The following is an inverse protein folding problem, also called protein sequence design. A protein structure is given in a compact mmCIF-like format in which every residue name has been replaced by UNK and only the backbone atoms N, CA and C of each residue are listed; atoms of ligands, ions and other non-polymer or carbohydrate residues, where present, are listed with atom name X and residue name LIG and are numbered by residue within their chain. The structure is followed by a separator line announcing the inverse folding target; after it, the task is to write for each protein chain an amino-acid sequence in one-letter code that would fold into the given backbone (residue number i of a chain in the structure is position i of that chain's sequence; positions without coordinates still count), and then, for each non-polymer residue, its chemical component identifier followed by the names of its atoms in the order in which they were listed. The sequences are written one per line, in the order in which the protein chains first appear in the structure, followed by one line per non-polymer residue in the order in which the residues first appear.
data_IF_891595536742
#
_entry.id   IF_891595536742
#
_cell.length_a   1.000
_cell.length_b   1.000
_cell.length_c   1.000
_cell.angle_alpha   90.00
_cell.angle_beta   90.00
_cell.angle_gamma   90.00
#
_symmetry.space_group_name_H-M   'P 1'
#
loop_
_entity.id
_entity.type
_entity.pdbx_description
1 polymer ?
#
# COMPACT_ATOMS: atom_id res chain seq x y z
N UNK A 1 -69.96 -33.80 -36.11
CA UNK A 1 -69.23 -33.43 -34.71
C UNK A 1 -69.30 -34.43 -33.83
N UNK A 2 -66.98 -34.67 -33.95
CA UNK A 2 -66.82 -35.74 -33.15
C UNK A 2 -65.48 -35.37 -33.07
N UNK A 3 -65.30 -35.18 -31.94
CA UNK A 3 -63.94 -34.52 -31.17
C UNK A 3 -62.66 -35.47 -31.36
N UNK A 4 -61.65 -34.52 -32.13
CA UNK A 4 -60.42 -35.28 -32.02
C UNK A 4 -59.75 -35.36 -31.00
N UNK A 5 -59.51 -36.20 -29.96
CA UNK A 5 -58.62 -35.95 -28.71
C UNK A 5 -56.98 -36.08 -29.12
N UNK A 6 -56.47 -34.92 -28.42
CA UNK A 6 -54.85 -34.89 -29.22
C UNK A 6 -54.02 -35.63 -27.73
N UNK A 7 -52.93 -36.74 -27.93
CA UNK A 7 -52.43 -37.21 -27.13
C UNK A 7 -51.48 -36.41 -26.02
N UNK A 8 -51.20 -36.31 -24.76
CA UNK A 8 -50.69 -35.76 -24.30
C UNK A 8 -49.06 -36.39 -24.34
N UNK A 9 -47.81 -35.35 -24.74
CA UNK A 9 -46.75 -35.82 -24.65
C UNK A 9 -46.03 -35.65 -23.35
N UNK A 10 -45.46 -36.57 -23.26
CA UNK A 10 -44.59 -36.82 -21.63
C UNK A 10 -43.73 -36.51 -21.95
N UNK A 11 -43.10 -35.12 -21.04
CA UNK A 11 -41.86 -34.14 -20.52
C UNK A 11 -40.86 -35.42 -19.44
N UNK A 12 -39.98 -35.74 -20.54
CA UNK A 12 -38.87 -36.59 -20.64
C UNK A 12 -37.95 -35.74 -18.99
N UNK A 13 -38.05 -36.24 -17.90
CA UNK A 13 -37.16 -35.58 -17.04
C UNK A 13 -35.41 -35.62 -17.54
N UNK A 14 -35.24 -34.59 -17.42
CA UNK A 14 -33.69 -34.36 -18.12
C UNK A 14 -32.75 -35.05 -17.40
N UNK A 15 -32.24 -35.91 -17.52
CA UNK A 15 -30.97 -37.13 -16.79
C UNK A 15 -30.02 -36.11 -16.66
N UNK A 16 -29.26 -35.68 -15.37
CA UNK A 16 -28.41 -35.05 -15.15
C UNK A 16 -26.42 -35.67 -15.23
N UNK A 17 -25.57 -35.87 -15.75
CA UNK A 17 -24.56 -36.36 -15.73
C UNK A 17 -24.03 -37.28 -14.54
N UNK A 18 -23.34 -38.32 -14.93
CA UNK A 18 -23.10 -38.84 -13.52
C UNK A 18 -21.93 -38.33 -13.02
N UNK A 19 -20.83 -37.43 -13.38
CA UNK A 19 -20.19 -36.41 -12.91
C UNK A 19 -21.10 -35.55 -11.73
N UNK A 20 -22.25 -35.08 -11.76
CA UNK A 20 -22.91 -33.98 -10.86
C UNK A 20 -23.43 -34.57 -9.79
N UNK A 21 -23.45 -36.44 -9.87
CA UNK A 21 -24.33 -37.02 -8.78
C UNK A 21 -23.74 -36.55 -7.42
N UNK A 22 -24.83 -36.39 -6.39
CA UNK A 22 -24.69 -36.32 -5.16
C UNK A 22 -23.63 -36.82 -4.85
N UNK A 23 -23.80 -38.06 -4.77
CA UNK A 23 -22.59 -39.40 -3.88
C UNK A 23 -21.55 -39.18 -4.17
N UNK A 24 -20.88 -38.02 -5.27
CA UNK A 24 -19.33 -37.58 -5.58
C UNK A 24 -19.10 -36.16 -4.42
N UNK A 25 -20.04 -35.54 -4.00
CA UNK A 25 -19.74 -34.15 -3.43
C UNK A 25 -20.14 -34.84 -1.85
N UNK A 26 -19.93 -35.66 -1.46
CA UNK A 26 -19.99 -36.27 -0.28
C UNK A 26 -18.57 -36.53 0.41
N UNK A 27 -17.55 -37.07 -0.92
CA UNK A 27 -16.36 -37.69 -0.76
C UNK A 27 -15.18 -36.38 -1.03
N UNK A 28 -15.73 -35.71 -1.65
CA UNK A 28 -15.48 -34.10 -2.39
C UNK A 28 -13.75 -33.90 -1.03
N UNK A 29 -13.18 -33.39 -1.44
CA UNK A 29 -12.32 -32.86 -0.52
C UNK A 29 -12.96 -30.95 0.08
N UNK A 30 -12.88 -31.16 1.46
CA UNK A 30 -13.31 -29.76 1.60
C UNK A 30 -12.69 -28.59 1.71
N UNK A 31 -13.41 -27.22 0.58
CA UNK A 31 -12.78 -26.65 0.00
C UNK A 31 -11.25 -25.64 0.47
N UNK A 32 -10.28 -25.94 0.01
CA UNK A 32 -8.99 -25.57 0.24
C UNK A 32 -9.02 -24.48 1.49
N UNK A 33 -8.40 -24.65 2.34
CA UNK A 33 -8.77 -23.15 3.02
C UNK A 33 -7.59 -22.23 2.84
N UNK A 34 -8.15 -21.21 2.06
CA UNK A 34 -7.48 -20.27 1.28
C UNK A 34 -6.85 -19.93 2.35
N UNK A 35 -5.14 -19.68 3.36
CA UNK A 35 -4.93 -19.37 4.14
C UNK A 35 -5.00 -17.19 3.60
N UNK A 36 -5.95 -16.58 4.28
CA UNK A 36 -6.15 -15.57 3.25
C UNK A 36 -4.54 -14.98 3.68
N UNK A 37 -3.91 -14.43 2.29
CA UNK A 37 -3.09 -14.02 2.25
C UNK A 37 -3.38 -12.27 2.79
N UNK A 38 -3.11 -12.03 4.05
CA UNK A 38 -3.63 -10.86 5.00
C UNK A 38 -2.72 -9.93 4.25
N UNK A 39 -2.82 -9.11 3.43
CA UNK A 39 -2.14 -8.02 3.02
C UNK A 39 -1.84 -6.99 4.58
N UNK A 40 -0.74 -6.79 4.51
CA UNK A 40 -0.53 -6.11 6.05
C UNK A 40 -0.98 -4.92 5.76
N UNK A 41 -2.06 -4.46 6.47
CA UNK A 41 -2.23 -3.30 7.17
C UNK A 41 -1.85 -2.68 8.33
N UNK A 42 -0.97 -1.82 8.02
CA UNK A 42 0.04 -0.89 10.08
C UNK A 42 -1.31 -0.42 10.41
N UNK A 43 -1.45 -0.82 11.85
CA UNK A 43 -2.11 -0.37 12.63
C UNK A 43 -2.74 1.46 12.85
N UNK A 44 -3.40 1.47 13.17
CA UNK A 44 -3.11 3.22 13.80
C UNK A 44 -2.90 3.82 15.33
N UNK A 45 -1.91 4.41 15.16
CA UNK A 45 -1.68 4.45 16.84
C UNK A 45 -1.85 6.24 17.49
N UNK A 46 -1.78 5.98 18.54
CA UNK A 46 -2.06 7.45 18.87
C UNK A 46 -1.27 8.89 18.66
N UNK A 47 0.12 7.98 18.17
CA UNK A 47 1.15 9.14 17.56
C UNK A 47 0.45 9.68 16.20
N UNK A 48 -0.33 9.70 15.04
CA UNK A 48 -0.76 9.70 13.83
C UNK A 48 0.17 10.24 12.85
N UNK A 49 1.18 9.36 12.84
CA UNK A 49 2.36 9.50 12.29
C UNK A 49 1.40 9.23 10.36
N UNK A 50 2.29 10.62 9.67
CA UNK A 50 1.53 10.56 8.36
C UNK A 50 2.03 9.29 7.28
N UNK A 51 2.64 8.71 7.98
CA UNK A 51 3.17 6.55 7.10
C UNK A 51 1.60 6.16 7.54
N UNK A 52 1.09 6.33 8.72
CA UNK A 52 -0.29 5.64 8.77
C UNK A 52 -1.14 5.76 7.72
N UNK A 53 -1.15 6.92 7.42
CA UNK A 53 -1.98 7.37 6.18
C UNK A 53 -1.83 6.88 5.05
N UNK A 54 -0.41 7.34 4.93
CA UNK A 54 -0.11 7.26 3.10
C UNK A 54 0.38 5.61 2.65
N UNK A 55 0.41 4.72 3.34
CA UNK A 55 0.87 3.44 3.54
C UNK A 55 0.40 2.55 2.60
N UNK A 56 -0.65 2.91 1.88
CA UNK A 56 -1.29 2.26 0.69
C UNK A 56 -0.59 2.78 -0.72
N UNK A 57 0.05 3.84 -0.31
CA UNK A 57 0.68 4.18 -1.88
C UNK A 57 2.04 4.65 -1.23
N UNK A 58 3.32 3.45 -1.90
CA UNK A 58 4.93 3.26 -1.48
C UNK A 58 5.46 4.83 -1.50
N UNK A 59 4.71 5.36 -2.79
CA UNK A 59 5.69 6.67 -3.62
C UNK A 59 5.40 7.79 -2.48
N UNK A 60 3.82 7.86 -2.20
CA UNK A 60 3.39 9.18 -1.36
C UNK A 60 4.60 8.70 -0.34
N UNK A 61 4.12 7.83 0.68
CA UNK A 61 4.90 7.66 1.80
C UNK A 61 6.37 7.72 1.83
N UNK A 62 7.49 7.22 0.41
CA UNK A 62 8.47 8.02 0.70
C UNK A 62 8.64 9.17 0.13
N UNK A 63 7.76 9.82 -0.54
CA UNK A 63 7.82 11.53 -0.63
C UNK A 63 7.84 12.45 0.85
N UNK A 64 6.58 11.61 1.84
CA UNK A 64 6.46 12.09 2.79
C UNK A 64 7.74 11.99 4.31
N UNK A 65 8.61 10.80 3.78
CA UNK A 65 9.79 10.65 4.24
C UNK A 65 11.02 11.97 3.64
N UNK A 66 10.89 12.32 2.74
CA UNK A 66 11.92 13.34 2.02
C UNK A 66 11.42 14.34 2.40
N UNK A 67 9.89 14.62 2.66
CA UNK A 67 9.79 16.18 3.21
C UNK A 67 9.60 16.53 4.94
N UNK A 68 9.95 14.99 5.84
CA UNK A 68 10.78 15.55 6.87
C UNK A 68 11.87 14.92 7.15
N UNK A 69 12.58 15.32 6.18
CA UNK A 69 14.34 15.22 6.09
C UNK A 69 14.71 16.46 6.69
N UNK A 70 14.89 16.73 8.33
CA UNK A 70 15.68 17.95 9.00
C UNK A 70 14.31 18.90 9.09
N UNK A 71 13.38 18.58 8.36
CA UNK A 71 11.74 19.57 8.69
C UNK A 71 10.65 19.35 9.71
N UNK A 72 10.75 19.70 10.43
CA UNK A 72 9.18 19.16 11.41
C UNK A 72 7.92 18.92 10.38
N UNK A 73 7.62 17.74 10.84
CA UNK A 73 5.86 17.47 10.59
C UNK A 73 5.16 18.64 10.45
N UNK A 74 4.77 19.40 11.43
CA UNK A 74 3.98 20.96 11.40
C UNK A 74 4.29 21.78 10.17
N UNK A 75 5.23 22.19 9.89
CA UNK A 75 5.71 22.76 8.44
C UNK A 75 5.71 21.91 7.34
N UNK A 76 5.71 20.69 7.26
CA UNK A 76 5.96 19.53 6.07
C UNK A 76 5.14 19.04 5.57
N UNK A 77 4.18 18.82 6.86
CA UNK A 77 2.48 18.10 6.36
C UNK A 77 1.61 18.95 5.33
N UNK A 78 1.48 20.07 5.76
CA UNK A 78 0.23 21.02 4.69
C UNK A 78 0.88 21.22 3.33
N UNK A 79 2.61 21.86 3.20
CA UNK A 79 3.30 21.66 1.91
C UNK A 79 2.78 20.63 1.24
N UNK A 80 3.03 19.02 1.84
CA UNK A 80 2.98 18.04 1.37
C UNK A 80 1.91 17.56 0.61
N UNK A 81 0.81 17.92 1.50
CA UNK A 81 -0.65 17.91 0.58
C UNK A 81 -0.91 18.98 -0.81
N UNK A 82 -0.16 19.67 -0.58
CA UNK A 82 -0.44 21.01 -1.90
C UNK A 82 0.59 20.09 -2.77
N UNK A 83 1.68 19.56 -2.68
CA UNK A 83 3.06 18.77 -3.31
C UNK A 83 2.20 17.92 -4.41
N UNK A 84 1.15 17.10 -3.62
CA UNK A 84 0.77 15.51 -4.00
C UNK A 84 -0.49 15.82 -4.58
N UNK A 85 -1.50 17.39 -4.64
CA UNK A 85 -1.96 17.77 -5.15
C UNK A 85 -1.79 18.09 -6.46
N UNK A 86 -0.79 18.62 -6.98
CA UNK A 86 -0.34 19.50 -8.12
C UNK A 86 0.39 17.94 -8.54
N UNK A 87 1.27 16.98 -8.00
CA UNK A 87 2.02 16.13 -8.07
C UNK A 87 1.58 14.91 -7.48
N UNK A 88 0.73 14.24 -8.30
CA UNK A 88 -0.66 13.51 -7.77
C UNK A 88 0.32 11.96 -7.99
N UNK A 89 1.47 11.45 -8.69
CA UNK A 89 1.91 10.71 -9.14
C UNK A 89 3.54 10.43 -9.29
N UNK A 90 4.32 9.30 -9.38
CA UNK A 90 5.85 9.48 -10.06
C UNK A 90 6.07 10.08 -11.17
N UNK A 91 5.01 9.51 -11.95
CA UNK A 91 5.07 9.51 -13.77
C UNK A 91 5.04 11.64 -13.87
N UNK A 92 4.00 12.32 -13.09
CA UNK A 92 4.21 13.49 -13.37
C UNK A 92 5.43 14.14 -12.48
N UNK A 93 5.78 13.35 -11.22
CA UNK A 93 6.72 13.90 -10.62
C UNK A 93 8.24 14.22 -11.05
N UNK A 94 8.18 13.08 -11.53
CA UNK A 94 9.41 12.81 -12.54
C UNK A 94 9.31 14.14 -13.88
N UNK A 95 8.44 14.48 -14.62
CA UNK A 95 8.68 15.56 -15.87
C UNK A 95 8.26 16.61 -15.34
N UNK A 96 8.73 16.94 -14.16
CA UNK A 96 8.25 18.83 -13.37
C UNK A 96 9.52 19.05 -13.62
N UNK A 97 9.23 20.23 -14.08
CA UNK A 97 10.29 21.45 -13.42
C UNK A 97 11.12 21.13 -12.36
N UNK A 98 12.29 21.47 -11.95
CA UNK A 98 12.85 21.79 -10.14
C UNK A 98 12.75 23.26 -9.74
N UNK A 99 12.58 23.75 -10.85
CA UNK A 99 12.58 25.39 -9.89
C UNK A 99 11.16 25.54 -9.73
N UNK A 100 10.00 25.24 -10.52
CA UNK A 100 8.79 25.22 -10.17
C UNK A 100 8.30 24.33 -9.03
N UNK A 101 9.15 23.37 -8.73
CA UNK A 101 8.44 22.37 -7.72
C UNK A 101 9.56 23.25 -6.56
N UNK A 102 10.55 23.90 -6.86
CA UNK A 102 11.55 24.42 -5.69
C UNK A 102 10.84 25.55 -4.62
N UNK A 103 10.07 26.25 -5.80
CA UNK A 103 9.68 27.73 -5.12
C UNK A 103 8.03 27.08 -4.13
N UNK A 104 7.46 25.83 -4.95
CA UNK A 104 6.47 24.91 -3.59
C UNK A 104 7.43 24.79 -2.43
N UNK A 105 8.27 24.06 -2.09
CA UNK A 105 9.29 23.54 -1.25
C UNK A 105 9.61 25.04 -0.41
N UNK A 106 9.97 26.21 -0.87
CA UNK A 106 10.58 27.35 -0.46
C UNK A 106 10.45 27.42 0.98
N UNK A 107 9.13 27.10 1.97
CA UNK A 107 9.25 27.49 2.93
C UNK A 107 9.97 26.76 4.18
N UNK A 108 10.49 25.12 3.41
CA UNK A 108 10.65 23.88 3.99
C UNK A 108 12.66 23.93 4.45
N UNK A 109 12.96 24.77 3.45
CA UNK A 109 14.31 25.15 3.95
C UNK A 109 15.19 23.74 2.60
N UNK A 110 16.00 23.81 2.52
CA UNK A 110 16.72 22.81 1.68
C UNK A 110 15.87 22.79 0.43
N UNK A 111 15.42 23.20 -0.30
CA UNK A 111 14.43 23.12 -1.23
C UNK A 111 14.52 22.75 -2.71
N UNK A 112 15.70 23.99 -2.86
CA UNK A 112 16.21 23.26 -4.42
C UNK A 112 16.82 21.48 -4.78
N UNK A 113 17.75 21.27 -3.16
CA UNK A 113 18.19 19.94 -3.64
C UNK A 113 16.99 18.76 -3.57
N UNK A 114 15.87 19.55 -2.65
CA UNK A 114 14.74 18.41 -2.43
C UNK A 114 14.14 18.28 -3.39
N UNK A 115 13.68 19.60 -4.33
CA UNK A 115 13.24 19.25 -5.51
C UNK A 115 13.86 18.74 -6.67
N UNK A 116 14.76 18.96 -6.60
CA UNK A 116 15.85 17.96 -7.68
C UNK A 116 15.96 16.28 -6.91
N UNK A 117 16.40 16.18 -5.75
CA UNK A 117 16.07 14.62 -5.40
C UNK A 117 14.58 14.17 -5.81
N UNK A 118 13.41 15.13 -5.43
CA UNK A 118 12.07 14.11 -5.25
C UNK A 118 11.71 13.97 -7.13
N UNK A 119 12.66 14.72 -7.84
CA UNK A 119 12.36 14.39 -9.45
C UNK A 119 13.26 12.92 -10.31
N UNK A 120 14.38 12.88 -9.40
CA UNK A 120 15.36 11.97 -9.67
C UNK A 120 14.99 10.97 -8.88
N UNK A 121 14.56 10.67 -7.73
CA UNK A 121 14.04 9.78 -7.23
C UNK A 121 12.54 8.90 -7.78
N UNK A 122 11.42 10.19 -8.21
CA UNK A 122 10.60 9.44 -8.97
C UNK A 122 10.44 8.70 -10.26
N UNK A 123 12.11 9.35 -10.76
CA UNK A 123 12.61 8.39 -12.05
C UNK A 123 12.98 7.26 -12.02
N UNK A 124 13.71 7.30 -10.63
CA UNK A 124 13.95 5.94 -10.63
C UNK A 124 13.35 4.84 -9.79
N UNK A 125 12.42 5.38 -8.81
CA UNK A 125 11.17 4.81 -8.34
C UNK A 125 10.44 3.58 -9.71
N UNK A 126 9.71 4.87 -10.79
CA UNK A 126 9.49 3.72 -11.77
C UNK A 126 10.50 3.20 -12.82
N UNK A 127 12.00 3.39 -13.29
CA UNK A 127 12.26 2.82 -14.06
C UNK A 127 13.44 1.58 -13.59
N UNK A 128 13.69 1.94 -12.24
CA UNK A 128 15.02 0.63 -11.56
C UNK A 128 13.96 -0.23 -11.22
N UNK A 129 14.71 -1.57 -11.26
CA UNK A 129 14.31 -2.98 -10.80
C UNK A 129 15.05 -2.82 -9.48
N UNK A 130 14.22 -2.63 -8.08
CA UNK A 130 14.55 -2.42 -7.15
C UNK A 130 13.42 -3.32 -5.93
N UNK A 131 14.08 -3.66 -4.53
CA UNK A 131 13.85 -4.57 -3.78
C UNK A 131 13.58 -3.74 -2.61
N UNK A 132 13.93 -2.81 -2.29
CA UNK A 132 13.75 -1.87 -1.15
C UNK A 132 13.85 -0.46 -1.77
N UNK A 133 13.61 0.77 -1.14
CA UNK A 133 13.42 1.78 -1.25
C UNK A 133 14.76 2.61 -1.00
N UNK A 134 15.89 1.77 0.06
CA UNK A 134 16.92 2.58 -0.04
C UNK A 134 18.09 2.58 -1.58
N UNK A 135 17.96 1.51 -2.56
CA UNK A 135 18.22 1.61 -3.35
C UNK A 135 18.14 2.81 -4.26
N UNK A 136 17.03 3.92 -3.83
CA UNK A 136 16.26 4.75 -4.86
C UNK A 136 16.92 5.84 -4.46
N UNK A 137 17.59 7.18 -5.12
CA UNK A 137 18.44 8.03 -4.83
C UNK A 137 17.55 9.05 -3.75
N UNK A 138 17.83 9.69 -3.00
CA UNK A 138 17.07 9.96 -1.69
C UNK A 138 16.46 9.27 -0.88
N UNK A 139 16.51 8.42 -0.53
CA UNK A 139 16.04 7.16 0.51
C UNK A 139 17.20 6.86 1.18
N UNK A 140 17.36 7.15 2.39
CA UNK A 140 18.07 6.46 3.73
C UNK A 140 17.35 5.81 4.16
N UNK A 141 18.43 5.36 5.33
CA UNK A 141 17.86 4.17 6.51
C UNK A 141 16.42 4.73 7.41
N UNK A 142 16.16 6.14 7.01
CA UNK A 142 14.58 6.42 7.53
C UNK A 142 13.61 6.03 7.11
N UNK A 143 13.65 6.54 5.66
CA UNK A 143 12.86 5.82 4.48
C UNK A 143 12.47 4.81 4.33
N UNK A 144 13.44 3.68 4.51
CA UNK A 144 13.42 2.68 4.17
C UNK A 144 12.99 1.87 5.16
N UNK A 145 13.26 2.08 6.52
CA UNK A 145 12.41 1.60 7.97
C UNK A 145 11.22 1.83 7.73
N UNK A 146 10.94 3.04 7.12
CA UNK A 146 9.40 3.72 7.23
C UNK A 146 8.67 2.64 6.10
N UNK A 147 9.09 2.55 4.74
CA UNK A 147 8.37 1.33 3.94
C UNK A 147 8.39 -0.11 4.77
N UNK A 148 9.40 -0.33 5.15
CA UNK A 148 9.71 -1.52 6.23
C UNK A 148 8.54 -2.19 7.10
N UNK A 149 7.83 -0.83 7.47
CA UNK A 149 7.26 -0.79 8.98
C UNK A 149 5.99 -0.59 8.00
N UNK A 150 5.54 0.20 7.26
CA UNK A 150 4.01 0.47 6.89
C UNK A 150 3.78 -0.04 5.62
N UNK A 151 4.84 -0.54 4.67
CA UNK A 151 3.91 -1.05 3.42
C UNK A 151 4.08 -2.00 3.02
N UNK A 152 5.45 -2.93 3.85
CA UNK A 152 5.12 -4.13 3.65
C UNK A 152 5.53 -5.09 5.21
N UNK A 153 5.08 -6.29 5.17
CA UNK A 153 4.79 -6.60 6.84
C UNK A 153 6.34 -7.21 7.30
N UNK A 154 7.15 -6.59 7.52
CA UNK A 154 8.53 -6.53 8.20
C UNK A 154 9.27 -5.74 9.56
N UNK A 155 8.21 -5.48 9.86
CA UNK A 155 7.82 -4.21 11.07
C UNK A 155 8.60 -4.90 12.40
N UNK A 156 9.25 -6.26 12.37
CA UNK A 156 9.60 -7.04 13.45
C UNK A 156 11.12 -7.38 12.85
N UNK A 157 11.69 -6.53 12.10
CA UNK A 157 12.95 -7.37 11.52
C UNK A 157 13.62 -5.64 11.38
N UNK A 158 12.76 -4.68 11.84
CA UNK A 158 13.30 -3.19 11.73
C UNK A 158 13.66 -2.54 12.84
N UNK A 159 14.87 -2.05 13.49
CA UNK A 159 15.56 -1.50 14.33
C UNK A 159 15.73 0.48 13.55
N UNK A 160 14.21 0.75 13.75
CA UNK A 160 14.72 2.18 13.37
C UNK A 160 15.65 3.21 14.33
N UNK A 161 16.26 4.08 13.74
CA UNK A 161 16.46 4.74 14.30
C UNK A 161 16.28 6.85 14.60
N UNK A 162 15.14 6.81 13.83
CA UNK A 162 14.21 7.94 14.01
C UNK A 162 13.35 7.95 15.12
N UNK A 163 13.22 8.85 15.80
CA UNK A 163 12.43 9.32 17.17
C UNK A 163 10.88 8.89 17.02
N UNK A 164 10.46 9.66 16.01
CA UNK A 164 9.16 9.32 15.51
C UNK A 164 9.18 7.79 15.69
N UNK A 165 9.65 7.27 14.72
CA UNK A 165 9.37 5.66 14.04
C UNK A 165 9.71 4.80 15.50
N UNK A 166 10.87 5.19 16.18
CA UNK A 166 10.70 4.35 17.26
C UNK A 166 9.26 4.36 18.21
N UNK A 167 8.89 5.34 18.65
CA UNK A 167 7.73 5.64 19.21
C UNK A 167 6.82 4.66 18.94
N UNK A 168 6.72 4.37 17.66
CA UNK A 168 5.30 3.66 16.86
C UNK A 168 5.97 2.34 16.58
N UNK A 169 7.07 2.39 16.84
CA UNK A 169 7.76 0.68 17.03
C UNK A 169 7.59 0.33 18.26
N UNK A 170 7.72 0.93 18.81
CA UNK A 170 7.90 0.07 20.48
C UNK A 170 6.16 0.09 21.04
N UNK A 171 5.27 1.02 20.51
CA UNK A 171 4.32 0.85 20.65
C UNK A 171 3.32 -0.52 19.62
N UNK A 172 4.19 -0.80 19.15
CA UNK A 172 3.52 -2.10 18.04
C UNK A 172 3.68 -3.19 18.46
N UNK A 173 5.13 -3.65 19.07
CA UNK A 173 5.41 -4.46 19.97
C UNK A 173 4.71 -4.56 21.33
N UNK A 174 4.54 -3.34 22.25
CA UNK A 174 3.66 -3.46 23.29
C UNK A 174 2.26 -4.17 23.16
N UNK A 175 2.14 -4.30 21.56
CA UNK A 175 0.05 -3.87 21.24
C UNK A 175 -0.07 -5.04 20.20
N UNK A 176 1.24 -5.88 20.01
CA UNK A 176 1.04 -6.75 18.77
C UNK A 176 -0.38 -8.10 18.92
N UNK A 177 -0.35 -8.63 20.15
CA UNK A 177 -1.29 -9.94 20.48
C UNK A 177 -2.68 -8.95 20.66
N UNK A 178 -2.75 -7.78 20.99
CA UNK A 178 -4.28 -6.81 21.12
C UNK A 178 -4.60 -6.91 20.12
N UNK A 179 -3.76 -6.13 18.68
CA UNK A 179 -3.74 -5.99 17.58
C UNK A 179 -3.92 -7.48 16.66
N UNK A 180 -3.36 -8.35 16.95
CA UNK A 180 -4.09 -9.52 16.32
C UNK A 180 -2.95 -9.92 14.95
N UNK A 181 -1.51 -8.94 15.40
CA UNK A 181 -0.15 -8.77 14.14
C UNK A 181 0.55 -9.93 14.34
N UNK A 182 0.77 -10.31 15.33
CA UNK A 182 1.40 -11.64 15.47
C UNK A 182 2.12 -12.52 14.62
#
# INVERSE_FOLDING_TARGET
FTEESVPRTQVERRKTSPYFSSKYSKEAPSAPRRKALRKWTPPRSPFNLIQETLFHDPWKLLIATIFLNKTSGKMAIPVLWEFLKKYPSPEVARAADWKEMSELLKPLGLYELRAKTIIRFSGEYLSKAWRYPIELHGIGKYGNDSYRIFCVNEWKEVQPQDHKLNVYHTWLWENRERLSID
#
